data_IF_828882691180
#
_entry.id   IF_828882691180
#
_cell.length_a   1.000
_cell.length_b   1.000
_cell.length_c   1.000
_cell.angle_alpha   90.00
_cell.angle_beta   90.00
_cell.angle_gamma   90.00
#
_symmetry.space_group_name_H-M   'P 1'
#
loop_
_entity.id
_entity.type
_entity.pdbx_description
1 polymer ?
#
# COMPACT_ATOMS: atom_id res chain seq x y z
N UNK A 1 -0.81 13.68 6.14
CA UNK A 1 -1.60 12.30 6.19
C UNK A 1 -0.70 11.21 6.28
N UNK A 2 -0.64 10.47 7.28
CA UNK A 2 -0.33 9.03 7.43
C UNK A 2 -0.85 7.87 6.59
N UNK A 3 -1.50 8.21 5.33
CA UNK A 3 -1.50 6.79 4.94
C UNK A 3 -1.01 5.75 4.58
N UNK A 4 -0.76 4.65 5.96
CA UNK A 4 -0.48 3.22 5.68
C UNK A 4 -0.91 2.46 4.32
N UNK A 5 -0.26 3.28 2.93
CA UNK A 5 -0.55 1.97 2.38
C UNK A 5 0.43 0.84 2.58
N UNK A 6 -0.14 -0.07 3.23
CA UNK A 6 0.09 -1.27 3.38
C UNK A 6 -0.04 -1.97 1.69
N UNK A 7 0.98 -1.86 1.04
CA UNK A 7 1.27 -2.26 -0.27
C UNK A 7 1.51 -4.08 -0.34
N UNK A 8 0.70 -4.55 -0.73
CA UNK A 8 0.73 -5.93 -0.16
C UNK A 8 1.59 -6.53 -1.99
N UNK A 9 2.74 -6.83 -2.09
CA UNK A 9 3.35 -7.47 -3.38
C UNK A 9 2.95 -8.89 -3.15
N UNK A 10 1.77 -9.64 -4.06
CA UNK A 10 1.92 -10.74 -4.25
C UNK A 10 2.39 -11.07 -5.75
N UNK A 11 3.63 -11.60 -5.69
CA UNK A 11 4.27 -11.86 -6.83
C UNK A 11 3.80 -13.12 -7.77
N UNK A 12 2.36 -13.35 -7.05
CA UNK A 12 1.52 -14.86 -7.81
C UNK A 12 0.24 -13.93 -8.62
N UNK A 13 0.20 -14.72 -9.69
CA UNK A 13 -0.90 -14.27 -10.51
C UNK A 13 -1.19 -13.34 -10.40
N UNK A 14 -1.05 -12.36 -11.22
CA UNK A 14 -1.38 -11.13 -11.69
C UNK A 14 -3.22 -10.76 -11.65
N UNK A 15 -3.90 -11.67 -11.64
CA UNK A 15 -4.80 -12.14 -12.66
C UNK A 15 -6.42 -11.73 -11.21
N UNK A 16 -5.54 -12.23 -10.16
CA UNK A 16 -7.12 -12.39 -9.20
C UNK A 16 -7.31 -11.65 -7.96
N UNK A 17 -6.54 -10.23 -7.64
CA UNK A 17 -6.55 -9.80 -6.67
C UNK A 17 -6.23 -8.38 -7.27
N UNK A 18 -7.45 -7.61 -7.39
CA UNK A 18 -8.17 -6.24 -7.74
C UNK A 18 -7.80 -5.08 -6.51
N UNK A 19 -7.19 -5.62 -5.78
CA UNK A 19 -6.36 -4.57 -4.81
C UNK A 19 -4.79 -3.68 -5.20
N UNK A 20 -5.88 -2.79 -6.17
CA UNK A 20 -4.32 -1.93 -6.48
C UNK A 20 -3.86 -2.44 -7.59
N UNK A 21 -4.81 -2.93 -8.49
CA UNK A 21 -3.84 -3.78 -9.91
C UNK A 21 -3.64 -2.95 -11.09
N UNK A 22 -3.77 -2.22 -11.21
CA UNK A 22 -3.59 -1.25 -12.22
C UNK A 22 -2.41 0.25 -11.89
N UNK A 23 -1.83 0.27 -10.79
CA UNK A 23 -0.87 0.80 -10.52
C UNK A 23 0.42 0.08 -9.87
N UNK A 24 0.27 -0.99 -9.72
CA UNK A 24 1.45 -2.23 -9.05
C UNK A 24 2.63 -2.09 -9.61
N UNK A 25 2.47 -1.50 -10.23
CA UNK A 25 4.22 -1.38 -11.28
C UNK A 25 4.80 -0.31 -11.25
N UNK A 26 4.10 0.60 -11.17
CA UNK A 26 4.99 1.95 -11.49
C UNK A 26 6.38 2.23 -10.76
N UNK A 27 6.40 1.89 -9.34
CA UNK A 27 7.84 2.04 -8.22
C UNK A 27 8.84 0.95 -8.96
N UNK A 28 8.31 -0.28 -9.35
CA UNK A 28 9.42 -1.61 -9.80
C UNK A 28 9.37 -1.39 -10.99
N UNK A 29 9.47 -0.68 -11.83
CA UNK A 29 9.56 -0.18 -12.81
C UNK A 29 10.39 1.03 -13.02
N UNK A 30 10.32 2.02 -12.30
CA UNK A 30 11.15 3.10 -11.79
C UNK A 30 12.18 2.87 -10.98
N UNK A 31 12.38 2.12 -10.45
CA UNK A 31 13.62 1.69 -9.32
C UNK A 31 14.12 0.68 -10.43
N UNK A 32 13.60 -0.28 -11.74
CA UNK A 32 14.69 -1.19 -12.63
C UNK A 32 14.94 -0.09 -13.41
N UNK A 33 14.28 0.56 -14.29
CA UNK A 33 14.79 1.59 -14.91
C UNK A 33 15.85 2.84 -14.31
N UNK A 34 15.61 3.53 -13.23
CA UNK A 34 16.96 3.97 -12.83
C UNK A 34 18.01 3.18 -12.52
N UNK A 35 18.10 1.54 -11.71
CA UNK A 35 19.25 0.42 -11.71
C UNK A 35 19.57 0.62 -13.47
N UNK A 36 19.03 0.17 -14.10
CA UNK A 36 19.49 -0.26 -16.10
C UNK A 36 20.26 1.33 -16.63
N UNK A 37 19.64 2.30 -16.22
CA UNK A 37 20.47 3.93 -16.52
C UNK A 37 21.37 4.24 -15.92
N UNK A 38 21.48 3.51 -14.60
CA UNK A 38 22.66 4.39 -13.76
C UNK A 38 21.99 5.53 -13.09
N UNK A 39 20.86 5.62 -13.05
CA UNK A 39 19.97 7.14 -12.39
C UNK A 39 20.32 6.77 -10.84
N UNK A 40 20.98 7.84 -9.93
CA UNK A 40 21.14 7.62 -8.73
C UNK A 40 20.14 8.89 -8.26
N UNK A 41 19.79 8.85 -6.74
CA UNK A 41 18.78 9.86 -6.17
C UNK A 41 17.68 9.45 -5.71
N UNK A 42 17.01 10.80 -5.75
CA UNK A 42 15.26 10.69 -5.24
C UNK A 42 15.02 9.96 -5.93
N UNK A 43 14.19 9.01 -6.57
CA UNK A 43 13.10 8.15 -7.22
C UNK A 43 11.91 8.38 -6.70
N UNK A 44 11.46 8.43 -5.55
CA UNK A 44 9.54 8.80 -5.64
C UNK A 44 9.02 10.22 -6.11
N UNK A 45 9.84 10.75 -6.51
CA UNK A 45 8.91 11.75 -7.63
C UNK A 45 8.83 11.45 -8.68
N UNK A 46 9.81 10.28 -9.33
CA UNK A 46 9.18 9.88 -10.83
C UNK A 46 8.23 8.87 -10.42
N UNK A 47 8.33 8.13 -9.25
CA UNK A 47 7.32 7.17 -8.98
C UNK A 47 6.22 8.02 -9.14
N UNK A 48 5.80 8.76 -8.04
CA UNK A 48 4.82 9.90 -7.91
C UNK A 48 3.97 10.40 -9.13
N UNK A 49 4.65 11.00 -10.15
CA UNK A 49 4.37 11.33 -11.38
C UNK A 49 3.39 9.89 -12.12
N UNK A 50 3.83 9.19 -11.99
CA UNK A 50 2.76 7.57 -12.69
C UNK A 50 1.82 7.06 -11.82
N UNK A 51 2.12 7.42 -10.00
CA UNK A 51 0.78 7.26 -9.20
C UNK A 51 1.04 7.55 -8.15
N UNK A 52 0.20 8.63 -7.23
CA UNK A 52 0.61 9.11 -6.32
C UNK A 52 0.81 8.26 -4.92
N UNK A 53 -0.01 6.65 -5.04
CA UNK A 53 0.73 6.09 -4.28
C UNK A 53 2.29 5.49 -4.05
N UNK A 54 2.71 5.05 -5.45
CA UNK A 54 3.94 4.53 -5.57
C UNK A 54 4.96 5.03 -5.11
N UNK A 55 5.08 6.50 -4.98
CA UNK A 55 5.80 6.80 -4.22
C UNK A 55 6.53 6.23 -2.97
N UNK A 56 5.55 6.20 -1.89
CA UNK A 56 5.60 5.57 -0.81
C UNK A 56 6.30 4.05 -0.76
N UNK A 57 5.91 3.31 -2.03
CA UNK A 57 6.52 1.84 -2.12
C UNK A 57 7.99 1.72 -2.62
N UNK A 58 8.80 3.39 -2.99
CA UNK A 58 10.22 3.10 -3.18
C UNK A 58 11.04 2.48 -1.88
N UNK A 59 10.54 2.62 -0.75
CA UNK A 59 10.96 2.73 0.62
C UNK A 59 10.45 1.57 1.32
N UNK A 60 10.68 0.48 2.35
CA UNK A 60 10.50 -0.31 2.79
C UNK A 60 10.03 -0.31 4.60
N UNK A 61 9.17 -0.39 5.45
CA UNK A 61 8.68 0.24 6.39
C UNK A 61 7.45 1.15 6.73
N UNK A 62 7.84 1.76 7.40
CA UNK A 62 6.49 2.70 7.68
C UNK A 62 7.31 4.40 7.01
N UNK A 63 6.33 4.79 6.07
CA UNK A 63 6.53 5.73 4.84
C UNK A 63 5.48 6.75 4.57
N UNK A 64 5.98 7.90 4.78
CA UNK A 64 5.32 9.05 4.66
C UNK A 64 5.26 9.47 3.53
N UNK A 65 4.40 10.32 2.56
CA UNK A 65 4.63 11.26 1.54
C UNK A 65 4.20 12.27 2.21
N UNK A 66 5.76 13.34 1.52
CA UNK A 66 5.21 14.49 1.96
C UNK A 66 4.41 15.16 1.09
N UNK A 67 3.77 16.40 1.11
CA UNK A 67 3.06 16.53 0.19
C UNK A 67 3.83 17.77 -1.06
N UNK A 68 4.67 18.64 0.08
CA UNK A 68 4.97 19.72 -0.63
C UNK A 68 4.80 20.61 -0.74
N UNK A 69 5.42 22.08 -1.13
CA UNK A 69 4.61 23.55 -1.20
C UNK A 69 5.12 24.23 -2.36
N UNK A 70 6.38 23.41 -2.80
CA UNK A 70 6.47 24.18 -4.16
C UNK A 70 5.62 24.25 -5.42
N UNK A 71 5.37 24.92 -6.31
CA UNK A 71 4.58 24.67 -7.21
C UNK A 71 5.18 23.73 -8.35
N UNK A 72 6.69 23.55 -8.84
CA UNK A 72 7.27 22.69 -9.77
C UNK A 72 6.71 20.66 -8.75
N UNK A 73 6.71 20.89 -7.67
CA UNK A 73 6.21 19.73 -7.14
C UNK A 73 7.43 18.76 -6.76
N UNK A 74 8.52 19.33 -6.54
CA UNK A 74 10.36 18.82 -6.06
C UNK A 74 10.37 18.50 -5.05
N UNK A 75 9.00 19.46 -3.61
CA UNK A 75 9.22 18.91 -2.66
C UNK A 75 7.84 17.80 -2.02
N UNK A 76 7.61 17.26 -3.24
CA UNK A 76 6.09 15.95 -3.01
C UNK A 76 6.80 14.58 -3.19
N UNK A 77 7.50 14.28 -2.31
CA UNK A 77 8.38 13.00 -1.94
C UNK A 77 7.90 12.21 -1.31
N UNK A 78 8.53 10.89 -0.66
CA UNK A 78 8.14 10.29 0.17
C UNK A 78 8.96 9.86 0.93
N UNK A 79 9.09 9.89 2.28
CA UNK A 79 10.25 9.89 3.15
C UNK A 79 9.73 8.64 4.22
N UNK A 80 11.01 7.86 4.42
CA UNK A 80 10.65 6.41 5.74
C UNK A 80 10.74 6.81 7.02
N UNK A 81 10.05 6.62 7.29
CA UNK A 81 9.93 7.49 8.80
C UNK A 81 10.45 6.26 9.93
N UNK A 82 9.93 5.14 9.74
CA UNK A 82 10.88 3.69 10.51
C UNK A 82 11.50 2.92 9.29
N UNK A 83 12.04 1.99 9.47
CA UNK A 83 12.41 0.76 8.49
C UNK A 83 11.31 -0.58 8.81
N UNK A 84 11.31 -1.23 8.04
CA UNK A 84 10.54 -2.39 8.06
C UNK A 84 10.61 -3.66 9.17
N UNK A 85 11.90 -3.28 10.04
CA UNK A 85 12.13 -3.67 11.53
C UNK A 85 11.81 -3.29 12.58
N UNK A 86 11.04 -1.99 12.39
CA UNK A 86 11.24 -1.64 13.91
C UNK A 86 10.12 -2.40 14.43
N UNK A 87 8.75 -2.68 13.46
CA UNK A 87 7.62 -3.61 14.72
C UNK A 87 7.74 -5.06 14.15
N UNK A 88 8.23 -5.65 14.15
CA UNK A 88 8.64 -7.23 13.43
C UNK A 88 7.24 -8.05 14.24
N UNK A 89 6.43 -7.95 15.16
CA UNK A 89 4.85 -8.13 15.05
C UNK A 89 4.05 -8.29 14.34
N UNK A 90 4.14 -6.63 14.04
CA UNK A 90 3.39 -6.61 12.56
C UNK A 90 2.81 -7.39 11.98
N UNK A 91 1.10 -7.68 11.94
CA UNK A 91 1.19 -8.13 10.32
C UNK A 91 -0.18 -7.15 9.69
N UNK A 92 -0.32 -7.75 8.78
CA UNK A 92 -1.50 -7.07 8.10
C UNK A 92 -2.03 -8.17 7.48
N UNK A 93 -3.42 -8.59 7.89
CA UNK A 93 -4.64 -9.30 7.09
C UNK A 93 -5.13 -8.58 6.18
N UNK A 94 -5.57 -9.51 5.10
CA UNK A 94 -6.29 -8.45 4.00
C UNK A 94 -7.06 -9.68 3.46
N UNK A 95 -8.50 -9.26 4.11
CA UNK A 95 -9.89 -10.10 3.76
C UNK A 95 -10.23 -9.68 2.33
N UNK A 96 -9.92 -10.69 1.36
CA UNK A 96 -10.20 -10.66 0.11
C UNK A 96 -11.58 -10.91 0.09
N UNK A 97 -12.59 -10.40 -0.32
CA UNK A 97 -14.21 -10.18 -0.59
C UNK A 97 -14.68 -10.80 -1.51
N UNK A 98 -14.21 -9.77 -2.80
CA UNK A 98 -14.36 -10.02 -3.91
C UNK A 98 -13.38 -9.74 -4.76
N UNK A 99 -13.02 -10.32 -5.94
CA UNK A 99 -12.09 -10.37 -7.00
C UNK A 99 -12.50 -9.75 -8.41
N UNK A 100 -13.55 -8.77 -8.06
CA UNK A 100 -14.11 -8.44 -9.01
C UNK A 100 -13.77 -6.92 -9.27
N UNK A 101 -14.04 -6.00 -10.46
CA UNK A 101 -13.46 -5.03 -11.12
C UNK A 101 -14.46 -3.81 -9.92
N UNK A 102 -13.41 -2.95 -9.84
CA UNK A 102 -14.23 -1.60 -9.00
C UNK A 102 -15.08 -0.98 -10.37
N UNK A 103 -15.73 -0.69 -10.09
CA UNK A 103 -16.94 0.12 -11.19
C UNK A 103 -16.19 1.83 -11.51
N UNK A 104 -15.90 2.19 -10.57
CA UNK A 104 -15.36 3.60 -10.42
C UNK A 104 -13.75 3.60 -10.45
N UNK A 105 -13.16 3.74 -11.13
CA UNK A 105 -11.36 4.15 -10.82
C UNK A 105 -11.46 5.11 -10.07
N UNK A 106 -9.73 4.90 -9.18
CA UNK A 106 -9.51 5.41 -8.22
C UNK A 106 -9.55 7.38 -8.14
N UNK A 107 -8.90 7.45 -9.50
CA UNK A 107 -8.75 8.60 -10.40
C UNK A 107 -9.89 9.55 -10.07
N UNK A 108 -10.86 8.84 -10.92
CA UNK A 108 -11.93 9.66 -11.11
C UNK A 108 -13.04 9.43 -10.22
N UNK A 109 -12.92 8.59 -9.45
CA UNK A 109 -13.88 8.80 -7.63
C UNK A 109 -13.72 10.16 -6.62
N UNK A 110 -11.54 10.00 -6.87
CA UNK A 110 -11.23 11.18 -6.22
C UNK A 110 -11.20 12.31 -6.64
N UNK A 111 -11.24 12.62 -7.98
CA UNK A 111 -11.44 13.88 -8.52
C UNK A 111 -12.96 14.64 -8.07
N UNK A 112 -14.47 13.14 -8.49
CA UNK A 112 -15.53 13.89 -7.91
C UNK A 112 -15.62 13.89 -6.97
N UNK A 113 -14.94 13.15 -5.69
CA UNK A 113 -14.87 13.58 -4.37
C UNK A 113 -14.29 14.83 -3.97
N UNK A 114 -13.45 15.48 -4.40
CA UNK A 114 -12.86 16.83 -4.25
C UNK A 114 -14.05 18.10 -4.86
N UNK A 115 -14.64 17.53 -5.48
CA UNK A 115 -15.34 18.69 -6.43
C UNK A 115 -16.69 18.78 -5.55
N UNK A 116 -17.34 17.75 -5.43
CA UNK A 116 -18.83 17.44 -4.94
C UNK A 116 -18.89 17.21 -3.23
N UNK A 117 -17.93 16.55 -2.38
CA UNK A 117 -17.81 16.39 -0.66
C UNK A 117 -17.77 17.17 -0.33
N UNK A 118 -18.51 17.85 0.81
CA UNK A 118 -18.29 19.33 1.77
C UNK A 118 -17.39 18.52 2.88
N UNK A 119 -17.49 17.17 2.92
CA UNK A 119 -16.43 16.78 4.22
C UNK A 119 -15.07 16.96 4.35
N UNK A 120 -14.90 16.71 2.56
CA UNK A 120 -13.88 16.26 2.13
C UNK A 120 -12.64 17.75 2.32
N UNK A 121 -14.15 18.87 1.91
CA UNK A 121 -13.10 20.11 2.08
C UNK A 121 -12.59 20.58 3.71
N UNK A 122 -13.69 19.88 4.21
CA UNK A 122 -13.23 20.06 6.32
C UNK A 122 -12.29 19.28 6.38
N UNK A 123 -12.03 17.92 5.99
CA UNK A 123 -11.17 17.00 6.54
C UNK A 123 -9.56 17.28 5.95
N UNK A 124 -9.92 17.93 4.23
CA UNK A 124 -8.35 18.55 3.93
C UNK A 124 -7.90 19.91 4.98
N UNK A 125 -8.66 20.57 5.39
CA UNK A 125 -8.18 21.61 6.17
C UNK A 125 -8.01 21.40 7.73
N UNK A 126 -8.53 20.63 8.24
CA UNK A 126 -8.07 20.29 9.36
C UNK A 126 -7.21 19.12 9.40
N UNK A 127 -6.68 18.25 8.60
CA UNK A 127 -5.36 17.08 8.61
C UNK A 127 -4.07 18.21 7.96
N UNK A 128 -4.79 19.54 7.21
CA UNK A 128 -3.12 20.53 6.80
C UNK A 128 -2.85 21.30 8.75
N UNK A 129 -3.61 21.53 8.96
CA UNK A 129 -3.50 22.27 10.26
C UNK A 129 -3.12 21.02 11.32
N UNK A 130 -3.62 20.17 11.49
CA UNK A 130 -2.74 19.13 12.68
C UNK A 130 -1.69 19.06 11.87
N UNK A 131 -0.98 18.58 10.97
CA UNK A 131 0.06 18.05 10.66
C UNK A 131 1.09 19.30 10.52
N UNK A 132 0.93 20.42 10.50
CA UNK A 132 1.73 21.87 10.94
C UNK A 132 2.38 22.09 11.90
N UNK A 133 1.12 21.61 13.21
CA UNK A 133 1.21 21.83 14.61
C UNK A 133 1.93 20.54 15.27
N UNK A 134 2.68 19.15 14.56
CA UNK A 134 3.11 17.74 15.14
C UNK A 134 4.43 17.52 14.56
N UNK A 135 5.51 18.22 15.11
CA UNK A 135 6.70 18.19 14.97
C UNK A 135 7.45 16.96 14.92
N UNK A 136 6.87 15.87 15.47
CA UNK A 136 7.34 14.29 16.17
C UNK A 136 6.22 13.62 15.76
N UNK A 137 6.02 12.98 14.39
CA UNK A 137 5.43 11.65 14.45
C UNK A 137 5.81 10.23 15.24
N UNK A 138 4.80 10.47 16.36
CA UNK A 138 5.66 9.15 17.26
C UNK A 138 4.33 8.19 17.04
N UNK A 139 5.24 7.12 16.65
CA UNK A 139 4.51 5.40 17.04
C UNK A 139 3.69 5.28 17.85
N UNK A 140 2.33 5.67 18.15
CA UNK A 140 2.00 4.71 19.09
C UNK A 140 1.87 3.32 19.14
N UNK A 141 2.20 2.24 19.45
CA UNK A 141 1.75 0.63 19.62
C UNK A 141 0.73 0.76 20.28
N UNK A 142 -0.09 0.48 20.41
CA UNK A 142 -1.48 0.30 20.99
C UNK A 142 -1.50 -0.75 21.86
N UNK A 143 -2.46 -0.63 23.19
CA UNK A 143 -2.24 -1.17 24.27
C UNK A 143 -2.40 -2.80 23.73
N UNK A 144 -1.81 -3.78 24.45
CA UNK A 144 -2.00 -5.31 23.92
C UNK A 144 -3.46 -5.03 24.75
N UNK A 145 -4.06 -6.34 23.54
CA UNK A 145 -5.67 -6.33 23.73
C UNK A 145 -5.17 -8.00 23.79
N UNK A 146 -5.78 -8.32 25.15
CA UNK A 146 -5.79 -9.76 25.67
C UNK A 146 -7.11 -10.32 25.00
N UNK A 147 -6.98 -11.26 24.04
CA UNK A 147 -8.30 -12.25 23.29
C UNK A 147 -9.72 -12.09 24.54
N UNK A 148 -10.67 -11.66 23.34
CA UNK A 148 -12.27 -11.52 24.50
C UNK A 148 -12.63 -12.30 23.30
N UNK A 149 -13.80 -13.15 24.09
CA UNK A 149 -14.99 -14.17 23.26
C UNK A 149 -16.17 -13.08 23.33
N UNK A 150 -16.30 -12.92 21.65
CA UNK A 150 -17.32 -12.82 21.17
C UNK A 150 -18.86 -12.58 22.08
N UNK A 151 -19.72 -11.58 23.12
CA UNK A 151 -20.70 -11.90 23.55
C UNK A 151 -21.77 -12.29 23.17
N UNK A 152 -22.86 -13.62 23.18
CA UNK A 152 -23.94 -13.62 22.30
C UNK A 152 -25.37 -12.00 22.03
N UNK A 153 -24.95 -11.77 23.03
CA UNK A 153 -25.61 -9.75 22.96
C UNK A 153 -25.31 -9.52 21.73
N UNK A 154 -23.71 -9.61 21.70
CA UNK A 154 -23.31 -8.39 20.50
C UNK A 154 -23.34 -9.18 19.30
N UNK A 155 -23.33 -10.84 19.40
CA UNK A 155 -23.33 -11.64 17.53
C UNK A 155 -24.91 -11.06 17.10
N UNK A 156 -25.88 -10.91 18.50
CA UNK A 156 -27.35 -11.06 18.08
C UNK A 156 -27.52 -9.50 17.50
N UNK A 157 -26.84 -8.98 18.20
CA UNK A 157 -27.36 -7.10 17.48
C UNK A 157 -26.55 -7.06 16.64
N UNK A 158 -25.21 -7.60 15.96
CA UNK A 158 -24.45 -7.65 14.70
C UNK A 158 -25.50 -7.73 13.57
N UNK A 159 -26.31 -8.68 14.14
CA UNK A 159 -27.09 -9.54 13.15
C UNK A 159 -26.52 -9.92 11.75
N UNK A 160 -25.22 -10.74 12.02
CA UNK A 160 -24.40 -10.93 11.20
C UNK A 160 -24.78 -12.76 10.68
N UNK A 161 -25.76 -12.34 9.84
CA UNK A 161 -25.81 -13.96 9.07
C UNK A 161 -24.97 -14.24 8.04
N UNK A 162 -24.28 -15.58 8.69
CA UNK A 162 -23.34 -16.28 7.61
C UNK A 162 -23.34 -16.54 6.55
N UNK A 163 -22.77 -15.00 5.56
CA UNK A 163 -22.54 -15.43 4.31
C UNK A 163 -21.47 -16.43 3.24
N UNK A 164 -22.28 -17.58 2.58
CA UNK A 164 -21.24 -18.61 2.44
C UNK A 164 -20.19 -18.21 1.17
N UNK A 165 -19.02 -18.16 1.43
CA UNK A 165 -18.24 -17.46 -0.01
C UNK A 165 -18.05 -15.86 0.27
N UNK A 166 -18.40 -15.62 1.63
CA UNK A 166 -18.15 -14.19 1.70
C UNK A 166 -16.90 -13.56 1.73
N UNK A 167 -15.56 -14.51 2.38
CA UNK A 167 -14.40 -14.66 1.64
C UNK A 167 -13.43 -15.37 0.81
N UNK A 168 -13.43 -14.72 0.07
CA UNK A 168 -12.78 -15.65 -0.81
C UNK A 168 -11.07 -16.15 -0.46
N UNK A 169 -10.37 -15.27 -0.14
CA UNK A 169 -8.91 -15.78 0.93
C UNK A 169 -8.99 -14.93 1.54
N UNK A 170 -7.75 -14.96 2.55
CA UNK A 170 -6.98 -14.08 3.28
C UNK A 170 -5.63 -14.12 2.69
N UNK A 171 -4.94 -12.79 2.66
CA UNK A 171 -3.66 -12.39 2.53
C UNK A 171 -2.93 -12.13 3.94
N UNK A 172 -2.01 -12.94 4.35
CA UNK A 172 -1.63 -12.67 5.68
C UNK A 172 0.10 -12.11 5.29
N UNK A 173 1.01 -10.76 5.59
CA UNK A 173 1.87 -10.49 5.62
C UNK A 173 2.66 -9.30 6.23
N UNK A 174 3.62 -8.96 6.20
CA UNK A 174 4.57 -7.77 7.03
C UNK A 174 4.71 -6.76 6.22
N UNK A 175 5.16 -5.98 6.71
CA UNK A 175 6.16 -5.02 5.99
C UNK A 175 7.16 -5.61 5.63
N UNK A 176 7.57 -4.91 4.41
CA UNK A 176 8.71 -5.31 3.18
C UNK A 176 10.24 -4.27 3.61
N UNK A 177 11.08 -4.80 2.96
CA UNK A 177 11.80 -3.76 2.73
C UNK A 177 12.38 -2.80 1.93
N UNK A 178 10.75 -2.92 0.82
CA UNK A 178 10.76 -2.38 -0.12
C UNK A 178 11.56 -2.84 -1.48
N UNK A 179 11.60 -2.02 -2.93
CA UNK A 179 12.21 -2.88 -4.31
C UNK A 179 14.07 -2.84 -3.73
N UNK A 180 13.87 -4.38 -4.15
CA UNK A 180 15.77 -4.58 -3.71
C UNK A 180 15.96 -5.58 -5.18
N UNK A 181 16.94 -5.30 -5.72
CA UNK A 181 17.69 -6.33 -6.47
C UNK A 181 17.86 -7.75 -6.04
N UNK A 182 17.56 -8.61 -6.83
CA UNK A 182 17.20 -10.03 -6.64
C UNK A 182 19.11 -10.83 -6.79
N UNK A 183 19.55 -10.97 -5.86
CA UNK A 183 21.15 -11.69 -5.87
C UNK A 183 20.88 -12.90 -6.33
N UNK A 184 19.87 -13.65 -5.31
CA UNK A 184 19.15 -15.44 -5.87
C UNK A 184 18.27 -15.15 -7.28
N UNK A 185 19.06 -15.77 -8.41
CA UNK A 185 18.66 -16.27 -9.20
C UNK A 185 17.37 -17.12 -9.46
N UNK A 186 17.35 -18.17 -8.18
CA UNK A 186 16.06 -18.71 -8.21
C UNK A 186 14.62 -18.00 -7.89
N UNK A 187 15.15 -16.65 -7.54
CA UNK A 187 13.74 -15.92 -7.55
C UNK A 187 13.41 -14.76 -8.43
N UNK A 188 14.16 -15.11 -9.51
CA UNK A 188 14.43 -14.70 -10.91
C UNK A 188 12.59 -15.04 -11.18
N UNK A 189 11.69 -14.34 -11.75
CA UNK A 189 10.39 -14.34 -12.39
C UNK A 189 10.81 -14.44 -13.86
N UNK A 190 11.85 -15.10 -14.08
CA UNK A 190 12.36 -15.30 -15.25
C UNK A 190 12.94 -16.37 -15.44
N UNK A 191 12.90 -17.45 -16.45
CA UNK A 191 13.63 -18.40 -16.85
C UNK A 191 15.34 -18.22 -17.55
N UNK A 192 16.07 -19.28 -17.73
CA UNK A 192 17.55 -19.00 -18.34
C UNK A 192 17.08 -18.76 -19.77
N UNK A 193 16.48 -19.26 -20.73
CA UNK A 193 15.62 -18.26 -21.72
C UNK A 193 15.13 -16.85 -21.57
N UNK A 194 15.26 -16.02 -20.76
CA UNK A 194 14.59 -14.88 -20.55
C UNK A 194 12.71 -14.71 -20.66
N UNK A 195 12.69 -16.06 -20.69
CA UNK A 195 11.28 -16.39 -20.57
C UNK A 195 10.24 -16.00 -19.28
N UNK A 196 9.31 -15.66 -19.03
CA UNK A 196 8.33 -16.06 -17.74
C UNK A 196 8.52 -17.67 -17.20
N UNK A 197 8.64 -17.77 -15.62
CA UNK A 197 8.61 -19.01 -15.64
C UNK A 197 7.19 -19.48 -14.65
N UNK A 198 6.71 -20.38 -15.78
CA UNK A 198 5.38 -21.72 -15.26
C UNK A 198 5.24 -21.94 -13.90
N UNK A 199 4.76 -20.65 -13.33
CA UNK A 199 4.83 -20.94 -11.60
C UNK A 199 3.08 -21.86 -11.84
N UNK A 200 3.67 -23.00 -11.19
CA UNK A 200 2.52 -23.94 -11.12
C UNK A 200 1.73 -23.21 -9.69
N UNK A 201 0.21 -23.33 -9.71
CA UNK A 201 -0.52 -22.68 -8.62
C UNK A 201 -0.62 -24.08 -7.80
N UNK A 202 0.26 -24.14 -6.48
CA UNK A 202 -0.09 -25.18 -6.00
C UNK A 202 -1.05 -25.32 -4.98
N UNK A 203 -1.96 -26.33 -5.30
CA UNK A 203 -3.30 -26.64 -4.42
C UNK A 203 -3.33 -26.09 -3.03
#
# INVERSE_FOLDING_TARGET
MLLLSVQVMCSGDATRVPLVSLRRECHHQVYTLARLCGVEGELSEVAHQGSGSACRSMYGGFVQWIMGDKPDGKDSIAERIQPDTHWPELRVLILVVSAEWKPVGSTAGMQTSVQTSPLLKVQGKYSFLYYQSCPVVRFLKGLAVSPVSVTEELKSAIGMESCPRGISYIINTKAGPGPRVAEDTSLHLLGSDGLPKHLKQSA
#
